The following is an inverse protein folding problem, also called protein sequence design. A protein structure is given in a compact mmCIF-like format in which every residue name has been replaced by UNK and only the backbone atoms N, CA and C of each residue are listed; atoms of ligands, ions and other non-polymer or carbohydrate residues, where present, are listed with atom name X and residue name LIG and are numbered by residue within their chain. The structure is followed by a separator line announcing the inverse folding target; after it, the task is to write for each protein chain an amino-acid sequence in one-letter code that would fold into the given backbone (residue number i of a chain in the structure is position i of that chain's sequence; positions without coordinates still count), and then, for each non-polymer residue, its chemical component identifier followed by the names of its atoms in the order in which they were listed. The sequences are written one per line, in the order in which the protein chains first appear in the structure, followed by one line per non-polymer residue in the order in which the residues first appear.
data_IF_781456089394
#
_entry.id   IF_781456089394
#
_cell.length_a   1.000
_cell.length_b   1.000
_cell.length_c   1.000
_cell.angle_alpha   90.00
_cell.angle_beta   90.00
_cell.angle_gamma   90.00
#
_symmetry.space_group_name_H-M   'P 1'
#
loop_
_entity.id
_entity.type
_entity.pdbx_description
1 polymer ?
#
# COMPACT_ATOMS: atom_id res chain seq x y z
N UNK A 1 13.09 -5.42 -23.33
CA UNK A 1 12.08 -6.34 -22.44
C UNK A 1 11.29 -6.41 -21.48
N UNK A 2 11.70 -6.09 -20.19
CA UNK A 2 10.90 -5.82 -19.20
C UNK A 2 9.55 -4.97 -19.14
N UNK A 3 10.38 -3.46 -20.06
CA UNK A 3 9.47 -2.21 -20.23
C UNK A 3 8.31 -2.72 -20.94
N UNK A 4 8.42 -3.48 -22.05
CA UNK A 4 7.50 -4.42 -22.83
C UNK A 4 6.55 -5.21 -22.56
N UNK A 5 6.94 -5.53 -21.42
CA UNK A 5 5.79 -6.24 -20.97
C UNK A 5 4.90 -5.41 -19.86
N UNK A 6 5.15 -4.57 -19.11
CA UNK A 6 4.95 -3.36 -18.49
C UNK A 6 4.06 -2.86 -18.76
N UNK A 7 4.51 -2.39 -20.29
CA UNK A 7 3.45 -1.51 -20.85
C UNK A 7 2.26 -2.78 -21.31
N UNK A 8 1.98 -4.03 -21.90
CA UNK A 8 0.91 -4.60 -22.51
C UNK A 8 -0.37 -4.31 -21.00
N UNK A 9 0.66 -4.98 -19.77
CA UNK A 9 -0.08 -5.16 -18.22
C UNK A 9 -0.37 -4.15 -18.07
N UNK A 10 0.07 -2.76 -17.50
CA UNK A 10 -0.43 -1.19 -17.76
C UNK A 10 -1.92 -1.02 -18.68
N UNK A 11 -1.86 -1.59 -19.85
CA UNK A 11 -3.47 -1.52 -20.87
C UNK A 11 -3.94 -2.03 -20.38
N UNK A 12 -3.97 -3.33 -20.16
CA UNK A 12 -4.85 -4.58 -19.28
C UNK A 12 -5.51 -4.66 -17.75
N UNK A 13 -4.58 -4.06 -17.09
CA UNK A 13 -5.38 -3.59 -16.20
C UNK A 13 -6.69 -2.81 -16.25
N UNK A 14 -7.05 -1.99 -16.52
CA UNK A 14 -8.59 -0.97 -16.66
C UNK A 14 -9.54 -2.10 -17.33
N UNK A 15 -9.01 -2.99 -18.26
CA UNK A 15 -9.84 -4.04 -18.75
C UNK A 15 -10.34 -5.04 -17.82
N UNK A 16 -9.76 -5.48 -16.55
CA UNK A 16 -9.50 -5.96 -16.10
C UNK A 16 -10.44 -5.75 -14.60
N UNK A 17 -10.09 -4.50 -14.24
CA UNK A 17 -11.02 -3.81 -13.07
C UNK A 17 -12.46 -3.58 -13.37
N UNK A 18 -12.57 -3.02 -14.55
CA UNK A 18 -13.92 -2.70 -15.26
C UNK A 18 -14.70 -4.29 -15.04
N UNK A 19 -14.03 -5.33 -16.17
CA UNK A 19 -14.79 -6.05 -16.17
C UNK A 19 -15.08 -7.34 -15.00
N UNK A 20 -14.23 -6.91 -14.12
CA UNK A 20 -14.41 -7.76 -12.87
C UNK A 20 -15.37 -7.40 -11.91
N UNK A 21 -15.64 -5.61 -11.90
CA UNK A 21 -16.51 -4.67 -11.00
C UNK A 21 -18.29 -5.07 -11.67
N UNK A 22 -18.07 -4.96 -13.01
CA UNK A 22 -19.15 -4.82 -13.56
C UNK A 22 -19.70 -6.62 -13.54
N UNK A 23 -19.06 -7.61 -13.32
CA UNK A 23 -19.61 -9.09 -13.15
C UNK A 23 -19.60 -9.69 -11.84
N UNK A 24 -18.90 -8.21 -10.99
CA UNK A 24 -19.11 -8.70 -9.57
C UNK A 24 -20.34 -8.20 -9.02
N UNK A 25 -21.14 -6.79 -9.83
CA UNK A 25 -22.13 -6.16 -9.64
C UNK A 25 -23.38 -7.14 -9.68
N UNK A 26 -23.18 -7.76 -11.44
CA UNK A 26 -23.99 -8.57 -11.78
C UNK A 26 -24.56 -9.83 -10.98
N UNK A 27 -23.12 -10.73 -10.40
CA UNK A 27 -23.25 -11.71 -9.61
C UNK A 27 -23.96 -11.20 -8.26
N UNK A 28 -24.08 -10.25 -8.25
CA UNK A 28 -24.39 -9.31 -6.69
C UNK A 28 -26.15 -9.14 -6.78
N UNK A 29 -26.34 -8.53 -7.92
CA UNK A 29 -27.89 -8.64 -8.54
C UNK A 29 -28.82 -9.46 -8.80
N UNK A 30 -27.68 -10.90 -8.93
CA UNK A 30 -28.73 -11.63 -9.93
C UNK A 30 -29.37 -12.70 -8.73
N UNK A 31 -30.77 -12.71 -8.73
CA UNK A 31 -31.40 -13.73 -8.10
C UNK A 31 -30.53 -15.21 -8.08
N UNK A 32 -30.33 -15.89 -6.75
CA UNK A 32 -29.57 -17.27 -7.06
C UNK A 32 -30.62 -18.67 -7.27
N UNK A 33 -30.57 -19.54 -8.25
CA UNK A 33 -31.11 -19.99 -8.71
C UNK A 33 -30.62 -21.68 -8.25
N UNK A 34 -30.85 -22.85 -8.10
CA UNK A 34 -30.38 -24.19 -7.73
C UNK A 34 -29.32 -24.39 -8.37
N UNK A 35 -29.06 -24.02 -9.30
CA UNK A 35 -27.70 -24.10 -11.07
C UNK A 35 -26.80 -22.82 -10.59
N UNK A 36 -26.93 -21.63 -9.93
CA UNK A 36 -26.23 -20.39 -9.88
C UNK A 36 -26.66 -18.94 -10.21
N UNK A 37 -26.16 -17.52 -10.08
CA UNK A 37 -27.12 -16.60 -10.47
C UNK A 37 -27.70 -16.71 -11.77
N UNK A 38 -28.94 -16.18 -11.74
CA UNK A 38 -29.94 -16.09 -13.26
C UNK A 38 -29.24 -14.74 -13.70
N UNK A 39 -28.05 -14.81 -15.20
CA UNK A 39 -27.99 -13.04 -15.10
C UNK A 39 -28.83 -13.06 -16.21
N UNK A 40 -29.99 -13.51 -16.51
CA UNK A 40 -30.96 -13.25 -17.29
C UNK A 40 -32.47 -12.14 -16.41
N UNK A 41 -32.04 -12.42 -15.58
CA UNK A 41 -33.20 -11.68 -14.91
C UNK A 41 -33.80 -10.49 -14.46
N UNK A 42 -32.85 -9.44 -15.35
CA UNK A 42 -33.31 -8.17 -15.03
C UNK A 42 -32.44 -7.91 -16.57
N UNK A 43 -32.82 -6.89 -17.16
CA UNK A 43 -31.82 -6.16 -18.38
C UNK A 43 -30.53 -5.75 -17.60
N UNK A 44 -30.69 -5.23 -16.04
CA UNK A 44 -29.30 -4.50 -15.49
C UNK A 44 -28.35 -5.38 -15.40
N UNK A 45 -29.06 -6.77 -14.69
CA UNK A 45 -27.79 -7.58 -14.35
C UNK A 45 -27.12 -8.52 -15.67
N UNK A 46 -28.09 -8.60 -16.99
CA UNK A 46 -27.75 -9.09 -17.96
C UNK A 46 -26.79 -8.12 -18.78
N UNK A 47 -26.98 -6.75 -18.68
CA UNK A 47 -26.07 -5.86 -19.47
C UNK A 47 -24.67 -5.65 -18.55
N UNK A 48 -24.68 -5.85 -17.05
CA UNK A 48 -23.49 -5.49 -16.27
C UNK A 48 -22.93 -7.07 -16.73
N UNK A 49 -23.36 -8.61 -16.64
CA UNK A 49 -22.66 -9.21 -17.00
C UNK A 49 -21.83 -9.55 -18.54
N UNK A 50 -22.88 -9.43 -19.48
CA UNK A 50 -22.33 -9.07 -21.28
C UNK A 50 -20.75 -8.14 -21.09
N UNK A 51 -21.20 -6.62 -20.20
CA UNK A 51 -20.24 -5.95 -20.95
C UNK A 51 -18.91 -6.40 -19.92
N UNK A 52 -18.99 -7.17 -18.61
CA UNK A 52 -18.23 -7.36 -18.28
C UNK A 52 -17.24 -8.57 -18.56
N UNK A 53 -18.01 -9.45 -18.81
CA UNK A 53 -17.15 -10.87 -20.08
C UNK A 53 -17.05 -10.03 -21.27
N UNK A 54 -17.52 -8.96 -21.73
CA UNK A 54 -16.48 -8.73 -23.03
C UNK A 54 -15.43 -7.63 -23.04
N UNK A 55 -15.37 -7.07 -21.53
CA UNK A 55 -14.05 -6.31 -21.01
C UNK A 55 -13.29 -7.35 -21.12
N UNK A 56 -13.34 -8.35 -19.91
CA UNK A 56 -12.40 -9.43 -19.38
C UNK A 56 -11.81 -10.19 -20.19
N UNK A 57 -12.41 -10.83 -21.79
CA UNK A 57 -12.19 -11.09 -23.33
C UNK A 57 -11.26 -10.50 -23.65
N UNK A 58 -11.38 -8.93 -23.60
CA UNK A 58 -10.56 -8.41 -24.64
C UNK A 58 -9.10 -7.98 -23.83
N UNK A 59 -8.84 -8.61 -22.46
CA UNK A 59 -8.14 -8.19 -21.70
C UNK A 59 -6.24 -9.01 -22.56
N UNK A 60 -6.69 -10.12 -22.92
CA UNK A 60 -5.45 -10.80 -23.44
C UNK A 60 -5.17 -10.59 -24.94
N UNK A 61 -6.11 -9.98 -25.91
CA UNK A 61 -5.69 -9.35 -26.85
C UNK A 61 -4.87 -8.15 -26.71
N UNK A 62 -5.29 -6.92 -26.19
CA UNK A 62 -4.90 -6.06 -25.07
C UNK A 62 -3.70 -5.87 -24.76
N UNK A 63 -3.54 -7.21 -23.75
CA UNK A 63 -2.28 -7.59 -23.31
C UNK A 63 -1.02 -7.87 -24.51
N UNK A 64 -1.61 -8.60 -25.18
CA UNK A 64 -0.42 -8.76 -26.60
C UNK A 64 -0.24 -8.06 -27.18
N UNK A 65 -1.44 -6.97 -27.91
CA UNK A 65 -1.25 -5.62 -28.76
C UNK A 65 -0.53 -4.62 -27.90
N UNK A 66 -0.79 -4.27 -27.19
CA UNK A 66 0.37 -3.39 -26.21
C UNK A 66 2.35 -3.79 -25.61
N UNK A 67 2.03 -5.18 -25.84
CA UNK A 67 3.82 -5.71 -25.65
C UNK A 67 3.97 -5.46 -27.33
N UNK A 68 3.14 -5.74 -28.02
CA UNK A 68 3.54 -5.75 -29.74
C UNK A 68 3.80 -4.25 -30.09
N UNK A 69 3.18 -3.24 -29.27
CA UNK A 69 3.41 -1.39 -29.62
C UNK A 69 4.54 -1.22 -29.18
N UNK A 70 5.05 -1.56 -27.60
CA UNK A 70 5.55 -1.28 -27.44
C UNK A 70 7.17 -1.71 -27.89
N UNK A 71 7.13 -2.76 -29.23
CA UNK A 71 8.38 -3.03 -29.80
C UNK A 71 8.43 -2.75 -31.02
N UNK A 72 7.08 -2.26 -31.65
CA UNK A 72 6.77 -2.17 -33.10
C UNK A 72 6.11 -1.20 -33.52
N UNK A 73 5.85 0.21 -32.21
CA UNK A 73 4.95 1.26 -32.64
C UNK A 73 3.68 0.72 -33.09
N UNK A 74 2.63 1.73 -33.51
CA UNK A 74 1.48 1.28 -34.15
C UNK A 74 1.40 0.21 -35.08
N UNK A 75 2.41 -0.21 -35.84
CA UNK A 75 2.13 -1.22 -36.21
C UNK A 75 1.65 -2.39 -36.10
N UNK A 76 2.32 -2.65 -34.86
CA UNK A 76 2.47 -3.78 -34.09
C UNK A 76 0.93 -4.22 -33.54
N UNK A 77 0.35 -3.20 -33.25
CA UNK A 77 -1.05 -3.58 -32.72
C UNK A 77 -1.83 -4.75 -33.27
N UNK A 78 -2.43 -4.87 -34.62
CA UNK A 78 -2.96 -5.39 -35.32
C UNK A 78 -2.84 -7.13 -34.90
N UNK A 79 -1.08 -7.21 -35.64
CA UNK A 79 -0.86 -8.77 -35.53
C UNK A 79 -0.72 -9.10 -33.61
N UNK A 80 -0.65 -8.06 -32.58
CA UNK A 80 -0.80 -8.51 -31.65
C UNK A 80 -2.24 -8.74 -30.53
N UNK A 81 -2.76 -8.00 -31.57
CA UNK A 81 -4.79 -8.08 -30.61
C UNK A 81 -5.09 -9.51 -31.36
N UNK A 82 -4.60 -9.95 -33.03
CA UNK A 82 -4.77 -11.01 -33.07
C UNK A 82 -4.35 -12.19 -32.13
N UNK A 83 -2.93 -12.15 -32.68
CA UNK A 83 -2.05 -13.36 -31.73
C UNK A 83 -3.06 -13.30 -29.95
N UNK A 84 -2.80 -12.40 -29.36
CA UNK A 84 -3.88 -12.79 -28.24
C UNK A 84 -4.67 -13.25 -27.98
N UNK A 85 -5.80 -12.49 -29.05
CA UNK A 85 -6.99 -13.15 -28.96
C UNK A 85 -7.15 -14.53 -29.90
N UNK A 86 -6.07 -15.20 -30.76
CA UNK A 86 -6.14 -16.70 -30.93
C UNK A 86 -5.76 -17.52 -29.65
N UNK A 87 -4.70 -16.67 -28.48
CA UNK A 87 -4.08 -16.97 -27.63
C UNK A 87 -5.47 -17.89 -26.69
N UNK A 88 -5.84 -17.48 -26.81
CA UNK A 88 -7.28 -17.02 -25.57
C UNK A 88 -8.09 -18.61 -26.45
N UNK A 89 -8.34 -18.38 -27.25
CA UNK A 89 -9.19 -19.83 -28.39
C UNK A 89 -8.68 -20.84 -28.49
N UNK A 90 -7.61 -20.86 -28.29
CA UNK A 90 -6.86 -22.45 -27.95
C UNK A 90 -6.38 -22.84 -27.30
N UNK A 91 -6.62 -22.27 -26.08
CA UNK A 91 -6.10 -22.87 -24.89
C UNK A 91 -4.82 -22.12 -24.14
N UNK A 92 -4.25 -21.46 -24.85
CA UNK A 92 -3.12 -20.88 -24.87
C UNK A 92 -2.63 -19.63 -23.45
N UNK A 93 -4.15 -19.36 -23.54
CA UNK A 93 -4.45 -18.62 -22.26
C UNK A 93 -3.20 -17.45 -22.01
N UNK A 94 -2.93 -16.81 -20.89
CA UNK A 94 -1.86 -15.72 -20.44
C UNK A 94 -0.79 -15.92 -21.03
N UNK A 95 -0.06 -17.59 -21.02
CA UNK A 95 1.41 -17.67 -21.53
C UNK A 95 1.30 -16.96 -22.77
N UNK A 96 0.35 -17.73 -23.81
CA UNK A 96 0.08 -17.41 -24.75
C UNK A 96 0.03 -16.16 -25.05
N UNK A 97 -0.71 -15.42 -25.18
CA UNK A 97 -0.92 -14.01 -25.40
C UNK A 97 0.55 -13.22 -24.93
N UNK A 98 1.07 -13.15 -23.53
CA UNK A 98 2.52 -12.71 -23.57
C UNK A 98 3.22 -12.96 -24.65
N UNK A 99 3.23 -14.76 -24.81
CA UNK A 99 4.35 -14.94 -25.63
C UNK A 99 3.76 -14.44 -27.48
N UNK A 100 2.70 -14.54 -27.70
CA UNK A 100 2.44 -13.67 -28.81
C UNK A 100 2.27 -12.20 -28.96
N UNK A 101 1.97 -11.74 -28.11
CA UNK A 101 2.56 -10.24 -28.00
C UNK A 101 4.15 -9.79 -28.46
N UNK A 102 4.68 -10.64 -27.43
CA UNK A 102 6.40 -10.57 -28.09
C UNK A 102 6.88 -11.11 -29.11
N UNK A 103 6.39 -12.46 -30.12
CA UNK A 103 6.53 -12.28 -31.02
C UNK A 103 6.27 -11.54 -32.39
N UNK A 104 4.46 -10.90 -31.92
CA UNK A 104 4.13 -10.01 -33.13
C UNK A 104 5.04 -8.87 -33.33
N UNK A 105 5.11 -8.21 -31.91
CA UNK A 105 6.49 -7.40 -32.21
C UNK A 105 7.42 -6.83 -32.75
N UNK A 106 8.16 -8.60 -32.48
CA UNK A 106 9.44 -8.82 -33.53
C UNK A 106 9.11 -9.06 -34.65
N UNK A 107 7.92 -10.06 -34.77
CA UNK A 107 7.95 -10.27 -36.51
C UNK A 107 7.36 -8.77 -37.00
N UNK A 108 6.74 -8.09 -36.42
CA UNK A 108 6.37 -6.68 -37.45
C UNK A 108 7.23 -5.81 -37.37
N UNK A 109 8.20 -5.20 -36.42
CA UNK A 109 9.91 -4.83 -36.23
C UNK A 109 10.58 -5.49 -37.49
N UNK A 110 10.60 -6.73 -37.51
CA UNK A 110 11.77 -7.51 -38.36
C UNK A 110 11.26 -7.15 -40.04
N UNK A 111 9.62 -7.41 -40.14
CA UNK A 111 9.30 -6.65 -41.81
C UNK A 111 9.68 -5.20 -41.60
N UNK A 112 9.15 -4.33 -40.86
CA UNK A 112 9.49 -2.69 -41.53
C UNK A 112 10.60 -2.33 -41.34
N UNK A 113 11.57 -3.22 -41.18
CA UNK A 113 13.53 -2.86 -41.55
C UNK A 113 13.81 -3.42 -42.48
N UNK A 114 13.10 -4.20 -43.67
CA UNK A 114 13.43 -4.49 -45.05
C UNK A 114 13.45 -3.31 -45.82
N UNK A 115 14.07 -2.95 -46.24
CA UNK A 115 14.09 -2.15 -47.60
C UNK A 115 13.18 -2.33 -48.51
N UNK A 116 12.16 -1.18 -48.69
CA UNK A 116 11.41 -1.46 -49.72
C UNK A 116 11.10 -0.21 -50.41
N UNK A 117 10.79 -0.40 -51.89
CA UNK A 117 10.89 1.08 -52.83
C UNK A 117 10.05 2.37 -52.34
N UNK A 118 10.31 3.16 -52.65
CA UNK A 118 9.99 4.42 -52.51
C UNK A 118 7.68 4.53 -51.79
N UNK A 119 7.74 4.19 -53.59
CA UNK A 119 5.47 4.27 -53.91
C UNK A 119 5.43 3.14 -52.68
N UNK A 120 6.48 2.13 -52.27
CA UNK A 120 5.52 0.94 -50.94
C UNK A 120 5.20 2.09 -49.64
N UNK A 121 6.05 2.27 -49.51
CA UNK A 121 6.81 3.04 -47.89
C UNK A 121 5.54 4.19 -46.84
N UNK A 122 4.54 4.53 -48.13
CA UNK A 122 3.29 5.27 -46.94
C UNK A 122 2.11 3.64 -47.04
N UNK A 123 2.71 3.04 -47.42
CA UNK A 123 1.05 1.94 -47.50
C UNK A 123 1.79 0.67 -47.00
N UNK A 124 3.27 0.54 -46.09
CA UNK A 124 3.75 0.20 -45.25
C UNK A 124 2.84 -0.30 -43.50
N UNK A 125 2.70 1.05 -43.08
CA UNK A 125 2.31 1.31 -41.34
C UNK A 125 0.92 0.58 -41.77
N UNK A 126 0.38 1.00 -42.51
CA UNK A 126 -1.52 0.53 -43.17
C UNK A 126 -2.10 -0.12 -43.40
N UNK A 127 -1.23 -0.94 -44.45
CA UNK A 127 -1.75 -2.26 -44.93
C UNK A 127 -1.11 -3.32 -44.80
N UNK A 128 0.00 -3.18 -45.15
CA UNK A 128 1.25 -4.26 -45.31
C UNK A 128 1.75 -5.04 -44.19
N UNK A 129 1.91 -4.21 -43.21
CA UNK A 129 2.55 -4.47 -42.24
C UNK A 129 1.22 -5.44 -40.92
N UNK A 130 0.19 -4.76 -40.99
CA UNK A 130 -1.30 -5.20 -40.29
C UNK A 130 -0.85 -6.76 -40.96
N UNK A 131 -1.40 -6.64 -42.05
CA UNK A 131 -1.45 -7.69 -42.97
C UNK A 131 -0.57 -9.25 -42.92
N UNK A 132 0.57 -8.66 -43.16
CA UNK A 132 1.99 -9.52 -43.20
C UNK A 132 2.11 -9.90 -41.79
N UNK A 133 2.63 -9.39 -41.13
CA UNK A 133 2.77 -9.41 -39.85
C UNK A 133 1.24 -10.46 -39.04
N UNK A 134 0.09 -10.56 -39.46
CA UNK A 134 -0.81 -10.94 -38.67
C UNK A 134 -0.87 -12.40 -39.03
N UNK A 135 -0.58 -12.70 -40.42
CA UNK A 135 -0.68 -13.79 -41.03
C UNK A 135 0.57 -14.85 -40.47
N UNK A 136 1.53 -14.61 -40.46
CA UNK A 136 2.52 -14.90 -40.02
C UNK A 136 2.47 -15.40 -38.06
N UNK A 137 2.04 -14.18 -37.57
CA UNK A 137 1.71 -14.56 -36.59
C UNK A 137 0.60 -15.69 -35.98
N UNK A 138 -0.38 -15.38 -36.91
CA UNK A 138 -1.69 -16.11 -36.86
C UNK A 138 -1.30 -17.52 -36.90
N UNK A 139 -0.98 -17.88 -38.13
CA UNK A 139 -0.40 -19.17 -38.63
C UNK A 139 0.46 -19.94 -37.70
N UNK A 140 1.24 -18.91 -37.14
CA UNK A 140 2.34 -19.43 -36.29
C UNK A 140 1.84 -20.12 -34.71
N UNK A 141 0.46 -18.68 -34.34
CA UNK A 141 0.45 -19.17 -32.90
C UNK A 141 -0.40 -20.69 -33.41
N UNK A 142 -1.72 -20.76 -34.33
CA UNK A 142 -2.48 -21.93 -34.72
C UNK A 142 -1.83 -23.22 -35.08
N UNK A 143 -0.74 -23.01 -35.64
CA UNK A 143 -0.48 -24.56 -36.09
C UNK A 143 1.43 -24.76 -35.52
N UNK A 144 1.98 -23.76 -34.46
CA UNK A 144 3.38 -24.16 -34.22
C UNK A 144 3.49 -23.61 -32.71
N UNK A 145 3.24 -22.33 -32.21
CA UNK A 145 3.59 -21.82 -31.16
C UNK A 145 2.60 -22.48 -29.89
N UNK A 146 1.34 -22.40 -30.71
CA UNK A 146 0.06 -22.21 -29.90
C UNK A 146 -0.45 -24.02 -28.78
N UNK A 147 -0.65 -24.88 -29.61
CA UNK A 147 -0.29 -26.05 -29.33
C UNK A 147 0.77 -26.42 -28.39
N UNK A 148 2.47 -26.25 -28.30
CA UNK A 148 2.73 -26.38 -27.31
C UNK A 148 2.52 -25.51 -25.97
N UNK A 149 2.45 -24.65 -26.10
CA UNK A 149 1.86 -23.43 -24.86
C UNK A 149 0.69 -23.69 -24.41
N UNK A 150 -0.18 -23.95 -24.75
CA UNK A 150 -1.42 -24.55 -24.38
C UNK A 150 -1.19 -25.91 -23.84
N UNK A 151 -0.59 -26.70 -23.94
CA UNK A 151 -0.12 -28.24 -23.47
C UNK A 151 0.84 -27.86 -22.30
N UNK A 152 1.70 -26.64 -22.24
CA UNK A 152 2.38 -26.34 -20.93
C UNK A 152 1.45 -25.66 -20.39
N UNK A 153 0.23 -24.46 -20.75
CA UNK A 153 -1.05 -24.22 -19.47
C UNK A 153 -1.61 -25.04 -18.83
N UNK A 154 -2.16 -26.05 -19.97
CA UNK A 154 -3.18 -27.17 -19.29
C UNK A 154 -2.15 -27.97 -18.23
N UNK A 155 -0.67 -28.11 -18.35
CA UNK A 155 0.03 -28.91 -17.21
C UNK A 155 -0.06 -28.03 -16.15
N UNK A 156 0.25 -26.71 -16.56
CA UNK A 156 0.69 -25.76 -14.89
C UNK A 156 -0.68 -25.95 -14.05
N UNK A 157 -1.65 -25.74 -15.23
CA UNK A 157 -2.94 -25.46 -14.20
C UNK A 157 -3.22 -26.52 -13.67
N UNK A 158 -3.16 -27.75 -14.22
CA UNK A 158 -3.25 -29.15 -13.18
C UNK A 158 -2.16 -29.20 -12.23
N UNK A 159 -1.04 -29.30 -12.33
CA UNK A 159 -0.18 -28.73 -11.23
C UNK A 159 -0.56 -27.84 -9.94
N UNK A 160 -1.10 -27.01 -10.10
CA UNK A 160 -1.95 -25.76 -9.58
C UNK A 160 -3.15 -26.33 -9.06
N UNK A 161 -3.92 -27.06 -9.69
CA UNK A 161 -5.29 -27.92 -8.74
C UNK A 161 -4.59 -28.71 -8.04
N UNK A 162 -3.77 -30.11 -8.30
CA UNK A 162 -3.09 -30.78 -7.54
C UNK A 162 -2.38 -30.77 -6.59
N UNK A 163 -1.86 -29.66 -5.99
CA UNK A 163 -1.19 -29.25 -4.79
C UNK A 163 -1.47 -29.85 -3.66
N UNK A 164 -0.72 -29.98 -3.07
CA UNK A 164 -1.39 -30.30 -1.24
C UNK A 164 -1.09 -29.53 -0.54
N UNK A 165 -1.46 -29.71 0.63
CA UNK A 165 -1.81 -28.34 1.32
C UNK A 165 -0.65 -27.48 1.63
N UNK A 166 0.52 -28.06 2.13
CA UNK A 166 1.94 -27.32 2.19
C UNK A 166 2.22 -26.75 0.91
N UNK A 167 2.07 -27.18 0.03
CA UNK A 167 3.06 -26.25 -1.50
C UNK A 167 2.24 -25.01 -1.63
N UNK A 168 0.34 -25.51 -1.19
CA UNK A 168 -0.63 -24.44 -1.03
C UNK A 168 -0.22 -23.12 -0.54
N UNK A 169 0.27 -23.81 0.76
CA UNK A 169 0.92 -23.04 1.79
C UNK A 169 2.19 -21.96 1.76
N UNK A 170 3.21 -22.52 0.70
CA UNK A 170 4.22 -21.64 0.19
C UNK A 170 3.95 -20.91 -1.16
N UNK A 171 3.08 -21.45 -2.08
CA UNK A 171 2.46 -20.36 -2.95
C UNK A 171 2.28 -19.52 -2.21
N UNK A 172 1.25 -19.45 -1.30
CA UNK A 172 0.73 -18.35 -0.84
C UNK A 172 1.37 -17.26 -0.11
N UNK A 173 2.29 -17.76 0.53
CA UNK A 173 3.67 -16.87 1.23
C UNK A 173 4.34 -16.27 -0.01
N UNK A 174 4.84 -16.90 -1.25
CA UNK A 174 5.08 -16.10 -2.54
C UNK A 174 4.37 -14.99 -2.88
N UNK A 175 3.05 -15.71 -2.99
CA UNK A 175 1.99 -14.23 -3.86
C UNK A 175 1.65 -13.17 -2.88
N UNK A 176 1.58 -13.42 -1.49
CA UNK A 176 1.17 -12.14 -0.34
C UNK A 176 2.74 -11.33 -0.16
N UNK A 177 3.87 -11.84 -0.35
CA UNK A 177 5.22 -11.40 -0.63
C UNK A 177 5.46 -10.52 -1.51
N UNK A 178 4.98 -10.76 -2.91
CA UNK A 178 5.29 -10.60 -4.09
C UNK A 178 4.09 -9.28 -4.09
N UNK A 179 2.68 -8.96 -3.19
CA UNK A 179 1.93 -8.09 -3.50
C UNK A 179 2.27 -7.25 -2.40
N UNK A 180 2.89 -7.91 -1.41
CA UNK A 180 3.18 -6.60 -0.75
C UNK A 180 4.35 -5.19 -0.80
N UNK A 181 5.71 -6.13 -1.64
CA UNK A 181 6.86 -5.98 -1.33
C UNK A 181 7.24 -4.37 -2.05
N UNK A 182 6.60 -4.00 -3.43
CA UNK A 182 6.77 -2.90 -3.75
C UNK A 182 5.51 -1.84 -3.72
N UNK A 183 4.38 -2.35 -3.10
CA UNK A 183 3.37 -1.67 -2.99
C UNK A 183 2.16 -1.01 -4.31
N UNK A 184 2.13 -2.04 -4.94
CA UNK A 184 1.50 -1.17 -6.54
C UNK A 184 2.74 -1.45 -7.23
N UNK A 185 4.09 -1.47 -7.00
CA UNK A 185 5.22 -1.53 -8.42
C UNK A 185 4.99 -2.85 -9.52
N UNK A 186 5.97 -3.05 -9.71
CA UNK A 186 6.09 -4.15 -10.86
C UNK A 186 6.16 -5.35 -10.14
N UNK A 187 6.58 -5.63 -9.10
CA UNK A 187 6.32 -6.97 -8.70
C UNK A 187 4.68 -7.68 -7.94
N UNK A 188 4.27 -6.09 -7.34
CA UNK A 188 2.99 -6.44 -7.08
C UNK A 188 2.20 -6.81 -8.03
N UNK A 189 2.44 -5.62 -9.12
CA UNK A 189 1.53 -5.83 -10.43
C UNK A 189 1.44 -7.39 -11.32
N UNK A 190 3.03 -8.13 -11.38
CA UNK A 190 3.19 -9.27 -12.01
C UNK A 190 2.15 -10.12 -11.07
N UNK A 191 2.21 -10.33 -9.65
CA UNK A 191 1.42 -11.38 -9.16
C UNK A 191 0.13 -11.09 -9.20
N UNK A 192 -0.40 -9.71 -8.94
CA UNK A 192 -1.41 -9.81 -8.96
C UNK A 192 -2.21 -9.72 -10.78
N UNK A 193 -1.62 -9.32 -12.02
CA UNK A 193 -2.07 -9.97 -12.95
C UNK A 193 -2.27 -11.07 -13.02
N UNK A 194 -1.10 -11.90 -12.66
CA UNK A 194 -0.84 -13.77 -12.58
C UNK A 194 -2.56 -14.35 -12.16
N UNK A 195 -2.60 -13.32 -10.89
CA UNK A 195 -3.89 -14.07 -10.43
C UNK A 195 -5.50 -13.30 -11.10
N UNK A 196 -5.03 -12.06 -11.73
CA UNK A 196 -6.26 -11.93 -12.19
C UNK A 196 -6.39 -13.03 -13.47
N UNK A 197 -5.03 -13.54 -14.08
CA UNK A 197 -4.91 -14.47 -14.99
C UNK A 197 -5.71 -15.72 -14.57
N UNK A 198 -5.73 -15.89 -13.89
CA UNK A 198 -5.96 -17.50 -13.50
C UNK A 198 -7.42 -17.21 -13.22
N UNK A 199 -8.28 -16.61 -12.88
CA UNK A 199 -10.06 -16.40 -13.20
C UNK A 199 -10.46 -17.01 -14.08
N UNK A 200 -9.48 -16.87 -15.67
CA UNK A 200 -9.98 -17.11 -16.78
C UNK A 200 -9.43 -18.34 -16.87
N UNK A 201 -8.43 -19.26 -16.67
CA UNK A 201 -7.93 -20.43 -16.22
C UNK A 201 -8.80 -21.14 -15.26
N UNK A 202 -9.73 -21.26 -15.08
CA UNK A 202 -10.84 -21.60 -13.96
C UNK A 202 -10.43 -21.60 -12.41
N UNK A 203 -9.40 -21.08 -11.75
CA UNK A 203 -8.41 -20.99 -10.78
C UNK A 203 -8.69 -19.60 -10.18
N UNK A 204 -9.87 -19.56 -9.66
CA UNK A 204 -10.55 -18.11 -8.95
C UNK A 204 -9.36 -17.75 -7.40
N UNK A 205 -8.68 -19.19 -7.17
CA UNK A 205 -7.86 -18.96 -5.59
C UNK A 205 -6.74 -18.78 -5.53
N UNK A 206 -6.25 -18.31 -6.96
CA UNK A 206 -4.64 -17.54 -6.82
C UNK A 206 -5.38 -16.46 -7.03
N UNK A 207 -6.36 -15.60 -7.38
CA UNK A 207 -6.73 -14.23 -7.51
C UNK A 207 -7.11 -13.94 -5.68
N UNK A 208 -7.99 -14.96 -5.16
CA UNK A 208 -8.56 -15.06 -3.69
C UNK A 208 -7.40 -14.58 -2.77
N UNK A 209 -6.00 -15.20 -3.17
CA UNK A 209 -5.03 -15.07 -2.33
C UNK A 209 -4.23 -14.09 -2.41
N UNK A 210 -4.09 -13.23 -3.66
CA UNK A 210 -3.82 -11.91 -3.69
C UNK A 210 -4.56 -11.16 -3.25
N UNK A 211 -5.64 -10.68 -3.55
CA UNK A 211 -6.89 -9.98 -3.49
C UNK A 211 -6.77 -10.21 -1.52
N UNK A 212 -6.72 -11.17 -0.94
CA UNK A 212 -6.61 -10.74 0.53
C UNK A 212 -5.64 -10.24 1.02
N UNK A 213 -4.18 -10.45 0.08
CA UNK A 213 -2.96 -9.57 0.75
C UNK A 213 -2.96 -8.43 0.47
N UNK A 214 -3.47 -8.27 -1.19
CA UNK A 214 -3.46 -6.66 -1.20
C UNK A 214 -3.69 -5.49 -0.01
N UNK A 215 -4.67 -5.67 0.45
CA UNK A 215 -5.00 -4.84 1.43
C UNK A 215 -4.97 -4.92 3.03
N UNK A 216 -3.71 -5.98 3.20
CA UNK A 216 -3.17 -5.83 4.48
C UNK A 216 -1.83 -4.75 4.96
N UNK A 217 -1.07 -4.20 4.14
CA UNK A 217 -0.62 -3.42 4.20
C UNK A 217 -1.02 -2.04 4.91
N UNK A 218 -1.67 -1.37 3.92
CA UNK A 218 -2.83 0.16 4.08
C UNK A 218 -3.70 -0.48 5.53
N UNK A 219 -4.24 -1.62 5.68
CA UNK A 219 -5.09 -1.53 7.14
C UNK A 219 -3.85 -1.92 8.06
N UNK A 220 -3.05 -2.47 7.89
CA UNK A 220 -1.97 -3.04 9.36
C UNK A 220 -1.38 -1.83 9.48
N UNK A 221 -0.58 -0.91 8.69
CA UNK A 221 -0.24 0.22 9.21
C UNK A 221 -1.19 1.28 9.75
N UNK A 222 -2.55 1.25 8.95
CA UNK A 222 -3.32 2.36 9.64
C UNK A 222 -3.34 1.74 11.01
N UNK A 223 -3.67 0.36 10.86
CA UNK A 223 -4.04 -0.48 12.53
C UNK A 223 -3.13 0.15 13.64
N UNK A 224 -2.53 0.67 13.36
CA UNK A 224 -0.72 0.16 13.89
C UNK A 224 -0.28 1.74 14.64
N UNK A 225 -0.95 2.90 13.97
CA UNK A 225 -1.03 4.37 14.42
C UNK A 225 -2.31 4.23 14.92
N UNK A 226 -3.44 3.59 15.01
CA UNK A 226 -4.40 3.67 16.11
C UNK A 226 -3.87 2.93 17.32
N UNK A 227 -3.53 1.70 16.84
CA UNK A 227 -2.89 0.95 18.75
C UNK A 227 -2.16 1.66 19.24
N UNK A 228 -1.04 2.80 19.14
CA UNK A 228 -0.03 3.01 19.71
C UNK A 228 -0.10 4.78 19.19
N UNK A 229 -0.70 5.36 19.14
CA UNK A 229 -0.90 6.77 18.68
C UNK A 229 0.38 8.01 19.01
N UNK A 230 0.85 8.10 20.09
CA UNK A 230 2.07 8.65 20.76
C UNK A 230 3.35 7.87 19.82
N UNK A 231 3.04 6.83 19.19
CA UNK A 231 4.60 6.58 18.81
C UNK A 231 4.78 6.70 17.25
N UNK A 232 3.90 7.78 17.14
CA UNK A 232 3.78 8.00 15.48
C UNK A 232 3.87 9.92 15.37
N UNK A 233 4.45 10.26 14.57
CA UNK A 233 4.21 11.51 13.74
C UNK A 233 3.31 12.15 13.61
N UNK A 234 2.63 13.22 13.27
CA UNK A 234 1.88 13.93 12.87
C UNK A 234 1.18 13.44 11.68
N UNK A 235 2.52 13.44 10.81
CA UNK A 235 2.13 13.61 9.09
C UNK A 235 1.70 11.56 9.54
N UNK A 236 2.43 11.01 10.27
CA UNK A 236 1.86 9.84 10.11
C UNK A 236 0.80 9.44 10.49
N UNK A 237 0.58 9.34 11.47
CA UNK A 237 -1.24 9.45 12.13
C UNK A 237 -1.94 9.42 10.70
N UNK A 238 -2.13 10.93 10.03
CA UNK A 238 -2.87 11.52 9.41
C UNK A 238 -2.74 10.53 8.24
N UNK A 239 -1.76 9.95 7.66
CA UNK A 239 -1.05 9.23 6.43
C UNK A 239 -1.97 7.69 6.85
N UNK A 240 -2.25 7.59 8.13
CA UNK A 240 -2.78 6.34 8.98
C UNK A 240 -4.09 6.09 8.72
N UNK A 241 -5.23 7.38 8.90
CA UNK A 241 -6.26 7.06 8.75
C UNK A 241 -6.68 7.20 7.13
N UNK A 242 -5.95 7.68 6.05
CA UNK A 242 -5.74 7.79 4.70
C UNK A 242 -5.85 6.09 4.34
N UNK A 243 -4.51 5.68 5.24
CA UNK A 243 -4.21 4.16 5.11
C UNK A 243 -5.40 2.76 4.90
N UNK A 244 -6.41 3.35 5.96
CA UNK A 244 -7.54 3.00 6.51
C UNK A 244 -8.35 2.39 5.24
N UNK A 245 -8.45 3.54 4.79
CA UNK A 245 -9.65 3.99 3.89
C UNK A 245 -9.02 2.72 2.25
N UNK A 246 -8.19 3.43 2.08
CA UNK A 246 -6.86 2.85 0.65
C UNK A 246 -7.15 1.29 1.23
N UNK A 247 -6.95 0.65 2.45
CA UNK A 247 -6.54 -0.53 2.59
C UNK A 247 -8.39 -1.40 2.42
N UNK A 248 -9.30 -0.37 2.93
CA UNK A 248 -10.73 -1.12 2.71
C UNK A 248 -11.12 -1.49 1.06
N UNK A 249 -10.89 -0.93 0.08
CA UNK A 249 -10.87 -0.53 -1.32
C UNK A 249 -9.76 -1.63 -2.35
N UNK A 250 -8.54 -2.00 -0.86
CA UNK A 250 -7.34 -2.84 -1.51
C UNK A 250 -6.11 -2.23 -2.31
N UNK A 251 -5.89 -0.84 -2.23
CA UNK A 251 -5.47 0.52 -3.02
C UNK A 251 -3.38 -0.35 -1.88
N UNK A 252 -2.89 -1.00 -2.28
CA UNK A 252 -1.70 -1.14 -1.50
C UNK A 252 -1.16 0.20 -1.41
N UNK A 253 -0.93 0.78 -1.98
CA UNK A 253 -0.23 2.23 -2.22
C UNK A 253 -0.07 3.22 -0.79
N UNK A 254 -1.09 2.69 0.24
CA UNK A 254 -1.60 4.01 1.46
C UNK A 254 -0.44 3.03 2.07
N UNK A 255 0.66 2.18 2.22
CA UNK A 255 1.17 2.16 2.55
C UNK A 255 3.02 2.98 2.51
N UNK A 256 2.44 3.68 1.17
CA UNK A 256 3.74 4.08 0.48
C UNK A 256 4.29 5.48 1.17
N UNK A 257 3.55 6.28 1.90
CA UNK A 257 4.17 7.30 2.99
C UNK A 257 4.78 6.42 4.05
N UNK A 258 4.42 5.31 4.70
CA UNK A 258 5.71 5.06 5.31
C UNK A 258 6.41 4.04 5.26
N UNK A 259 6.80 3.18 4.12
CA UNK A 259 7.88 2.76 3.37
C UNK A 259 8.99 3.33 2.96
N UNK A 260 8.31 4.89 2.75
CA UNK A 260 9.34 5.88 2.14
C UNK A 260 9.98 6.49 3.51
N UNK A 261 9.49 6.67 4.89
CA UNK A 261 9.97 7.11 6.08
C UNK A 261 10.81 5.68 6.26
N UNK A 262 10.56 4.78 6.14
CA UNK A 262 11.26 3.64 6.85
C UNK A 262 11.46 2.66 6.47
N UNK A 263 11.88 2.28 5.07
CA UNK A 263 11.80 1.07 4.17
C UNK A 263 12.59 0.24 4.46
N UNK A 264 13.04 -0.18 5.51
CA UNK A 264 13.91 -1.56 5.90
C UNK A 264 13.17 -1.85 7.04
N UNK A 265 11.87 -1.09 8.05
CA UNK A 265 11.49 -1.43 8.63
C UNK A 265 10.12 -2.00 8.13
N UNK A 266 9.41 -0.98 7.64
CA UNK A 266 8.46 -1.04 7.01
C UNK A 266 7.56 -2.12 6.09
N UNK A 267 8.80 -2.35 4.82
CA UNK A 267 8.72 -3.41 3.99
C UNK A 267 8.72 -4.90 4.91
N UNK A 268 9.43 -5.55 5.60
CA UNK A 268 9.45 -6.40 5.87
C UNK A 268 7.89 -7.04 6.44
N UNK A 269 7.62 -5.81 7.50
CA UNK A 269 6.32 -6.29 8.38
C UNK A 269 5.30 -6.01 7.37
N UNK A 270 5.34 -5.53 6.28
CA UNK A 270 3.85 -5.58 5.21
C UNK A 270 3.86 -6.79 4.73
N UNK A 271 4.93 -7.18 4.32
CA UNK A 271 5.30 -8.50 3.54
C UNK A 271 4.58 -9.85 4.79
N UNK A 272 5.38 -9.91 6.11
CA UNK A 272 4.68 -10.98 6.44
C UNK A 272 3.18 -10.69 6.88
N UNK A 273 2.65 -9.80 7.04
CA UNK A 273 1.16 -9.55 7.04
C UNK A 273 0.81 -10.04 5.95
N UNK A 274 0.85 -9.86 4.58
CA UNK A 274 0.47 -9.74 2.99
C UNK A 274 0.40 -11.43 2.60
N UNK A 275 1.90 -12.07 3.19
CA UNK A 275 2.25 -13.47 3.20
C UNK A 275 1.42 -14.61 4.07
N UNK A 276 0.91 -13.81 5.17
CA UNK A 276 -0.37 -14.71 6.34
C UNK A 276 -1.68 -14.57 5.70
N UNK A 277 -1.77 -13.57 4.97
CA UNK A 277 -3.07 -13.59 4.60
C UNK A 277 -3.49 -14.29 3.45
N UNK A 278 -2.23 -14.21 2.45
CA UNK A 278 -2.19 -14.78 1.09
C UNK A 278 -2.62 -16.46 1.65
N UNK A 279 -1.77 -16.54 2.77
CA UNK A 279 -1.42 -18.90 3.19
C UNK A 279 -2.67 -18.98 3.39
N UNK A 280 -3.65 -18.21 4.26
CA UNK A 280 -4.74 -18.57 4.91
C UNK A 280 -6.04 -18.85 3.80
N UNK A 281 -6.21 -17.38 2.77
CA UNK A 281 -6.67 -17.48 1.83
C UNK A 281 -6.71 -18.72 0.98
N UNK A 282 -5.70 -18.52 0.47
CA UNK A 282 -5.29 -20.27 -0.35
C UNK A 282 -5.45 -21.33 0.55
N UNK A 283 -5.24 -21.64 1.47
CA UNK A 283 -5.57 -22.56 1.86
C UNK A 283 -7.07 -22.79 2.40
N UNK A 284 -7.83 -22.24 2.78
CA UNK A 284 -9.07 -21.95 3.05
C UNK A 284 -9.55 -22.69 1.49
N UNK A 285 -9.72 -22.31 0.48
CA UNK A 285 -9.74 -21.84 -0.72
C UNK A 285 -10.90 -21.08 -0.82
N UNK A 286 -10.05 -20.07 -0.73
CA UNK A 286 -10.76 -18.67 -0.90
C UNK A 286 -11.00 -18.09 -2.47
N UNK A 287 -11.53 -18.27 -3.08
CA UNK A 287 -11.89 -17.59 -4.42
C UNK A 287 -12.29 -16.30 -4.80
N UNK A 288 -11.43 -15.69 -5.54
CA UNK A 288 -12.46 -14.13 -6.26
C UNK A 288 -12.47 -14.32 -7.32
N UNK A 289 -13.62 -13.99 -7.93
CA UNK A 289 -13.91 -14.03 -9.62
C UNK A 289 -13.77 -12.35 -10.23
N UNK A 290 -13.35 -11.54 -9.35
CA UNK A 290 -13.37 -9.87 -9.62
C UNK A 290 -11.22 -9.86 -9.60
N UNK A 291 -10.59 -9.14 -10.87
CA UNK A 291 -9.17 -9.20 -10.52
C UNK A 291 -9.11 -7.68 -9.96
N UNK A 292 -9.37 -7.39 -8.52
CA UNK A 292 -9.73 -6.08 -7.58
C UNK A 292 -9.44 -7.06 -6.17
N UNK A 293 -9.45 -6.05 -5.00
CA UNK A 293 -8.58 -6.32 -3.78
C UNK A 293 -9.68 -5.94 -2.41
N UNK A 294 -9.51 -6.41 -1.55
CA UNK A 294 -10.07 -5.62 -0.39
C UNK A 294 -11.29 -6.00 -0.36
N UNK A 295 -12.18 -5.12 1.16
CA UNK A 295 -13.61 -5.74 1.18
C UNK A 295 -14.81 -5.44 0.24
N UNK A 296 -14.11 -4.35 -0.88
CA UNK A 296 -14.56 -4.10 -2.02
C UNK A 296 -15.48 -5.39 -2.99
N UNK A 297 -14.66 -6.36 -2.92
CA UNK A 297 -14.81 -8.10 -3.83
C UNK A 297 -15.44 -8.72 -3.07
N UNK A 298 -16.15 -8.31 -1.77
CA UNK A 298 -16.50 -9.19 -0.60
C UNK A 298 -17.92 -10.32 -1.39
N UNK A 299 -18.56 -9.66 -1.96
CA UNK A 299 -19.63 -9.88 -3.40
C UNK A 299 -19.81 -11.31 -3.65
N UNK A 300 -18.26 -11.56 -4.43
CA UNK A 300 -17.62 -12.23 -5.74
C UNK A 300 -16.58 -12.72 -4.96
N UNK A 301 -16.55 -13.02 -3.80
CA UNK A 301 -15.62 -13.76 -2.90
C UNK A 301 -16.29 -14.98 -2.71
N UNK A 302 -15.43 -16.11 -3.03
CA UNK A 302 -15.99 -17.55 -2.93
C UNK A 302 -15.46 -17.68 -0.94
N UNK A 303 -15.96 -18.16 -0.50
CA UNK A 303 -15.57 -18.54 1.51
C UNK A 303 -15.41 -17.13 2.01
N UNK A 304 -16.51 -16.09 1.47
CA UNK A 304 -16.06 -14.70 2.38
C UNK A 304 -15.89 -14.80 3.91
N UNK A 305 -16.28 -16.01 4.79
CA UNK A 305 -15.65 -15.67 6.39
C UNK A 305 -14.44 -16.27 6.19
N UNK A 306 -13.83 -16.92 5.52
CA UNK A 306 -12.39 -17.12 5.26
C UNK A 306 -11.51 -16.44 4.84
N UNK A 307 -12.19 -15.62 4.22
CA UNK A 307 -11.54 -14.32 3.23
C UNK A 307 -11.10 -12.91 4.27
N UNK A 308 -12.53 -12.49 5.08
CA UNK A 308 -12.30 -11.55 6.20
C UNK A 308 -11.30 -11.95 7.22
N UNK A 309 -11.62 -13.56 7.76
CA UNK A 309 -10.39 -13.52 8.71
C UNK A 309 -8.96 -13.49 8.37
N UNK A 310 -8.52 -13.87 6.88
CA UNK A 310 -7.52 -13.82 6.15
C UNK A 310 -6.84 -12.25 6.25
N UNK A 311 -7.64 -11.45 5.74
CA UNK A 311 -7.23 -9.95 6.33
C UNK A 311 -7.27 -9.64 7.52
N UNK A 312 -8.27 -9.95 8.07
CA UNK A 312 -7.93 -9.61 9.93
C UNK A 312 -6.69 -10.15 10.48
N UNK A 313 -6.29 -11.20 9.94
CA UNK A 313 -4.88 -11.89 10.58
C UNK A 313 -3.96 -11.29 10.16
N UNK A 314 -4.01 -11.17 8.72
CA UNK A 314 -2.50 -10.64 7.72
C UNK A 314 -2.52 -9.01 8.36
N UNK A 315 -3.56 -8.38 8.34
CA UNK A 315 -3.99 -7.13 9.33
C UNK A 315 -3.19 -7.11 10.36
N UNK A 316 -3.83 -7.73 11.52
CA UNK A 316 -2.89 -7.83 12.77
C UNK A 316 -1.58 -7.97 12.88
N UNK A 317 -1.13 -9.10 11.98
CA UNK A 317 0.46 -9.63 11.95
C UNK A 317 1.19 -8.52 11.38
N UNK A 318 0.37 -7.65 10.35
CA UNK A 318 1.40 -6.46 9.74
C UNK A 318 1.25 -4.80 11.21
N UNK A 319 0.52 -4.94 11.77
CA UNK A 319 0.13 -3.62 12.77
C UNK A 319 0.91 -4.48 14.09
N UNK A 320 1.19 -5.90 14.34
CA UNK A 320 1.78 -6.16 15.68
C UNK A 320 3.16 -6.21 15.31
N UNK A 321 3.68 -6.66 14.23
CA UNK A 321 5.17 -6.60 13.85
C UNK A 321 5.71 -5.55 13.84
N UNK A 322 4.89 -4.21 13.22
CA UNK A 322 5.19 -3.00 13.17
C UNK A 322 5.13 -2.16 14.48
N UNK A 323 4.24 -2.34 15.66
CA UNK A 323 4.37 -2.17 16.71
C UNK A 323 5.83 -2.63 17.45
N UNK A 324 6.21 -3.72 17.46
CA UNK A 324 7.11 -4.42 17.43
C UNK A 324 8.71 -3.76 17.70
N UNK A 325 8.64 -3.23 16.30
CA UNK A 325 9.98 -2.82 15.55
C UNK A 325 10.18 -1.79 16.05
N UNK A 326 8.82 -0.73 16.52
CA UNK A 326 9.26 0.61 16.47
C UNK A 326 9.14 0.51 18.40
N UNK A 327 8.54 -0.31 19.32
CA UNK A 327 8.86 -0.57 20.10
C UNK A 327 10.41 -0.60 20.88
N UNK A 328 11.25 -1.62 20.10
CA UNK A 328 12.65 -1.42 19.85
C UNK A 328 13.52 -0.06 19.59
N UNK A 329 12.95 -0.07 18.90
CA UNK A 329 13.56 1.84 18.14
C UNK A 329 13.15 2.98 19.09
N UNK A 330 11.99 2.96 19.93
CA UNK A 330 11.74 4.00 20.82
C UNK A 330 12.40 3.30 22.41
N UNK A 331 12.24 2.05 22.35
CA UNK A 331 13.46 1.99 23.70
C UNK A 331 15.06 2.18 23.67
N UNK A 332 15.49 2.30 22.68
CA UNK A 332 16.76 2.44 21.95
C UNK A 332 17.03 3.56 22.35
N UNK A 333 15.99 4.49 21.65
CA UNK A 333 16.13 6.24 22.17
C UNK A 333 15.86 6.48 23.23
N UNK A 334 15.53 5.37 24.39
CA UNK A 334 15.28 5.89 25.74
C UNK A 334 14.05 6.15 26.04
N UNK A 335 13.32 6.67 24.58
CA UNK A 335 11.66 7.22 24.75
C UNK A 335 10.57 5.75 25.38
N UNK A 336 11.12 5.13 25.66
CA UNK A 336 10.42 3.65 26.13
C UNK A 336 10.79 3.20 27.08
N UNK A 337 11.99 3.77 27.90
CA UNK A 337 13.40 2.26 28.17
C UNK A 337 13.33 2.95 30.00
N UNK A 338 13.01 4.88 30.09
CA UNK A 338 13.86 5.51 31.58
C UNK A 338 12.70 6.28 31.83
N UNK A 339 11.96 6.22 32.31
CA UNK A 339 11.05 7.77 33.00
C UNK A 339 9.85 7.61 33.50
N UNK A 340 9.25 7.20 34.50
CA UNK A 340 7.94 7.30 35.33
C UNK A 340 8.00 9.00 34.80
N UNK A 341 6.28 9.06 35.02
CA UNK A 341 5.83 10.50 34.52
C UNK A 341 7.11 11.44 35.87
N UNK A 342 7.32 12.59 34.21
CA UNK A 342 8.62 13.74 35.40
C UNK A 342 7.63 14.37 35.67
N UNK A 343 7.86 15.01 37.22
CA UNK A 343 7.62 16.29 37.92
C UNK A 343 8.54 17.36 37.51
N UNK A 344 7.68 18.07 36.33
CA UNK A 344 8.26 19.40 35.93
C UNK A 344 7.89 20.78 36.66
N UNK A 345 8.55 21.88 36.57
CA UNK A 345 8.21 23.44 37.02
C UNK A 345 8.84 24.12 36.34
N UNK A 346 7.61 24.80 35.60
CA UNK A 346 8.42 25.95 34.69
C UNK A 346 8.00 27.67 34.85
N UNK A 347 8.76 28.12 34.57
CA UNK A 347 9.06 29.77 35.14
C UNK A 347 8.34 30.48 33.68
N UNK A 348 7.50 31.26 33.13
CA UNK A 348 7.35 31.76 31.71
C UNK A 348 8.01 33.45 32.60
N UNK A 349 8.27 34.26 31.42
CA UNK A 349 8.66 35.66 31.97
C UNK A 349 8.90 36.63 30.39
N UNK A 350 8.45 37.40 30.14
CA UNK A 350 8.28 38.17 28.67
C UNK A 350 8.12 39.70 29.09
N UNK A 351 9.16 40.78 28.52
CA UNK A 351 9.29 41.90 29.25
C UNK A 351 7.70 42.20 28.18
N UNK A 352 7.34 41.77 26.77
CA UNK A 352 6.33 42.69 26.37
C UNK A 352 4.80 42.39 26.11
N UNK A 353 4.85 42.65 27.15
CA UNK A 353 2.87 42.35 27.25
C UNK A 353 2.85 40.78 27.96
N UNK A 354 1.54 40.89 27.96
CA UNK A 354 0.87 39.25 28.85
C UNK A 354 0.50 37.90 28.12
N UNK A 355 0.64 38.60 26.78
CA UNK A 355 0.31 37.54 26.15
C UNK A 355 1.56 36.42 25.60
N UNK A 356 2.44 36.81 25.33
CA UNK A 356 4.18 35.93 24.68
C UNK A 356 4.21 35.12 26.36
N UNK A 357 3.96 35.45 27.99
CA UNK A 357 4.51 34.81 28.94
C UNK A 357 2.95 33.58 29.12
N UNK A 358 2.11 34.04 28.82
CA UNK A 358 0.65 32.78 29.30
C UNK A 358 0.69 31.89 28.08
N UNK A 359 1.28 32.28 26.38
CA UNK A 359 0.85 31.58 25.50
C UNK A 359 2.51 30.20 25.36
N UNK A 360 3.49 30.55 26.20
CA UNK A 360 4.59 29.80 26.16
C UNK A 360 4.33 29.09 27.45
N UNK A 361 3.62 29.58 28.72
CA UNK A 361 2.83 28.49 29.96
C UNK A 361 1.94 27.70 29.41
N UNK A 362 0.70 27.86 28.47
CA UNK A 362 -0.34 26.78 27.65
C UNK A 362 0.35 25.88 27.25
N UNK A 363 1.49 26.42 26.18
CA UNK A 363 2.46 25.71 25.18
C UNK A 363 3.26 24.17 26.02
N UNK A 364 4.08 25.11 27.20
CA UNK A 364 4.30 23.89 27.82
C UNK A 364 3.51 22.93 28.36
N UNK A 365 3.02 23.52 29.07
CA UNK A 365 1.29 22.93 29.92
C UNK A 365 1.24 21.86 28.99
N UNK A 366 0.29 21.92 27.80
CA UNK A 366 0.12 21.52 26.95
C UNK A 366 0.71 20.08 26.20
N UNK A 367 1.56 20.48 25.95
CA UNK A 367 3.16 19.71 25.51
C UNK A 367 3.61 18.24 26.74
N UNK A 368 3.72 18.79 27.97
CA UNK A 368 4.22 18.18 28.80
C UNK A 368 2.83 17.46 29.58
N UNK A 369 1.86 17.46 29.58
CA UNK A 369 0.84 16.59 29.59
C UNK A 369 0.51 15.36 28.60
N UNK A 370 0.58 15.93 27.03
CA UNK A 370 0.38 15.39 25.98
C UNK A 370 1.81 14.13 25.89
N UNK A 371 2.84 14.27 26.31
CA UNK A 371 3.84 13.75 26.86
C UNK A 371 3.78 12.47 28.13
N UNK A 372 2.68 12.86 28.70
CA UNK A 372 2.85 11.98 30.12
C UNK A 372 3.44 12.77 31.22
N UNK A 373 3.97 13.39 31.31
CA UNK A 373 4.41 14.76 32.51
C UNK A 373 3.84 14.94 33.49
N UNK A 374 4.37 15.59 34.80
CA UNK A 374 3.47 16.26 35.43
C UNK A 374 3.97 17.77 35.55
N UNK A 375 3.48 18.94 34.96
CA UNK A 375 3.88 20.19 34.98
C UNK A 375 3.46 21.11 35.50
N UNK A 376 3.89 22.16 36.71
CA UNK A 376 3.62 23.26 36.85
C UNK A 376 3.94 24.62 36.84
N UNK A 377 3.40 25.57 35.98
CA UNK A 377 4.26 26.69 35.48
C UNK A 377 3.54 28.19 36.09
N UNK A 378 5.01 28.70 36.37
CA UNK A 378 4.80 29.96 36.74
C UNK A 378 5.04 30.99 35.94
N UNK A 379 4.16 32.00 35.96
CA UNK A 379 3.96 33.27 34.97
C UNK A 379 4.46 34.21 35.79
N UNK A 380 5.44 34.79 35.32
CA UNK A 380 6.15 36.39 35.84
C UNK A 380 5.67 37.53 34.55
N UNK A 381 4.90 38.22 35.24
CA UNK A 381 4.79 39.60 33.37
C UNK A 381 4.28 40.48 34.27
N UNK A 382 3.87 42.12 33.50
CA UNK A 382 3.07 43.02 33.60
C UNK A 382 2.11 42.74 34.57
N UNK A 383 1.74 41.55 35.05
CA UNK A 383 0.84 41.53 36.27
C UNK A 383 1.23 41.12 37.79
N UNK A 384 2.52 40.84 37.66
CA UNK A 384 2.90 40.43 38.88
C UNK A 384 3.42 38.55 38.28
N UNK A 385 3.26 38.33 39.88
CA UNK A 385 3.85 37.25 39.63
C UNK A 385 2.06 36.43 40.19
N UNK A 386 1.60 34.50 39.04
CA UNK A 386 0.99 34.28 39.05
C UNK A 386 0.90 33.11 39.25
N UNK A 387 0.12 31.80 39.77
CA UNK A 387 0.59 30.44 40.14
C UNK A 387 1.79 30.01 40.71
N UNK A 388 2.60 31.17 41.40
CA UNK A 388 3.42 31.05 41.93
C UNK A 388 4.01 29.77 42.54
N UNK A 389 4.68 28.64 42.47
CA UNK A 389 5.36 27.39 42.52
C UNK A 389 5.50 27.58 44.18
N UNK A 390 4.84 26.48 44.86
CA UNK A 390 4.89 26.30 46.09
C UNK A 390 6.47 25.64 45.79
N UNK A 391 7.21 25.97 47.45
CA UNK A 391 8.43 25.62 47.71
C UNK A 391 8.49 23.97 47.64
N UNK A 392 6.91 23.47 47.90
CA UNK A 392 7.43 22.05 47.71
C UNK A 392 7.02 21.39 46.21
N UNK A 393 6.52 22.36 45.37
CA UNK A 393 6.51 21.92 44.25
C UNK A 393 7.53 21.91 43.29
N UNK A 394 8.74 22.68 43.78
CA UNK A 394 9.97 22.78 43.38
C UNK A 394 10.90 21.47 44.29
N UNK A 395 10.49 21.24 45.44
CA UNK A 395 11.44 20.20 45.73
C UNK A 395 11.36 19.02 45.42
N UNK A 396 9.94 18.92 44.97
CA UNK A 396 9.28 17.39 44.35
C UNK A 396 9.60 17.55 42.71
N UNK A 397 10.02 18.19 41.95
CA UNK A 397 10.15 18.51 40.52
C UNK A 397 11.79 17.62 40.05
N UNK A 398 12.08 17.05 39.53
CA UNK A 398 12.99 16.93 38.93
C UNK A 398 13.82 17.65 38.01
N UNK A 399 13.31 18.65 37.24
CA UNK A 399 13.61 19.55 36.66
C UNK A 399 12.60 21.02 36.69
N UNK A 400 13.38 21.90 36.53
CA UNK A 400 12.62 23.29 35.83
C UNK A 400 13.29 23.79 34.74
N UNK A 401 12.11 24.36 34.06
CA UNK A 401 12.10 25.58 32.72
C UNK A 401 11.66 26.68 32.84
N UNK A 402 13.11 27.44 32.78
CA UNK A 402 12.67 28.93 32.62
C UNK A 402 12.82 29.41 31.02
N UNK A 403 11.56 29.76 30.37
CA UNK A 403 11.33 29.75 29.30
C UNK A 403 10.90 31.95 29.27
N UNK A 404 11.83 32.52 29.46
CA UNK A 404 12.27 33.66 29.99
C UNK A 404 13.04 34.80 28.98
N UNK A 405 12.79 36.21 28.52
CA UNK A 405 13.65 36.81 28.06
C UNK A 405 14.13 38.24 28.84
N UNK A 406 13.82 38.27 30.63
CA UNK A 406 13.43 38.89 31.30
C UNK A 406 14.37 38.04 32.10
N UNK A 407 14.87 38.61 33.55
CA UNK A 407 15.11 38.39 34.86
C UNK A 407 14.00 38.09 35.54
N UNK A 408 13.84 37.08 35.81
CA UNK A 408 13.08 36.59 37.16
C UNK A 408 12.92 37.12 38.44
N UNK A 409 12.00 36.88 39.03
CA UNK A 409 11.71 37.26 40.76
C UNK A 409 11.97 36.04 41.47
N UNK A 410 12.74 35.76 42.44
CA UNK A 410 12.62 34.72 43.23
C UNK A 410 13.66 33.68 42.74
N UNK A 411 14.44 34.28 41.88
CA UNK A 411 15.02 32.53 41.11
C UNK A 411 15.90 32.45 42.13
N UNK A 412 16.45 32.39 43.37
CA UNK A 412 17.43 31.73 44.66
C UNK A 412 16.33 30.70 44.39
N UNK A 413 14.76 30.14 44.87
CA UNK A 413 14.00 29.18 45.41
C UNK A 413 14.29 28.03 44.55
N UNK A 414 15.18 27.90 43.17
CA UNK A 414 15.79 26.94 42.31
C UNK A 414 16.91 26.72 42.49
N UNK A 415 17.66 26.92 43.60
CA UNK A 415 19.08 26.66 43.74
C UNK A 415 19.17 25.21 43.62
N UNK A 416 18.48 24.21 44.19
CA UNK A 416 18.80 22.90 44.61
C UNK A 416 18.15 22.24 43.26
N UNK A 417 17.26 22.46 42.24
CA UNK A 417 16.65 21.57 41.12
C UNK A 417 17.65 22.10 39.93
N UNK A 418 17.82 21.27 38.96
CA UNK A 418 18.10 21.44 37.34
C UNK A 418 17.14 22.91 36.73
N UNK A 419 18.10 23.99 36.21
CA UNK A 419 17.47 24.62 35.45
C UNK A 419 17.80 24.70 34.19
N UNK A 420 16.91 24.75 32.95
CA UNK A 420 17.08 24.65 31.79
C UNK A 420 16.20 25.82 31.28
N UNK A 421 17.12 26.44 30.75
CA UNK A 421 16.74 28.05 30.23
C UNK A 421 16.64 28.28 28.65
N UNK A 422 15.80 28.67 28.30
CA UNK A 422 15.49 28.78 26.71
C UNK A 422 14.48 30.50 26.68
N UNK A 423 14.07 30.74 25.48
CA UNK A 423 13.72 31.93 25.26
C UNK A 423 11.90 31.60 24.98
N UNK A 424 11.33 32.94 25.73
CA UNK A 424 9.84 32.51 25.28
C UNK A 424 9.42 31.92 23.85
N UNK A 425 9.81 32.45 23.08
CA UNK A 425 9.92 32.15 21.69
C UNK A 425 9.89 30.72 21.27
N UNK A 426 11.31 30.28 21.95
CA UNK A 426 11.62 28.68 22.01
C UNK A 426 10.44 28.06 22.11
N UNK A 427 9.87 28.20 23.58
CA UNK A 427 8.83 27.60 24.25
C UNK A 427 7.13 27.44 23.61
N UNK A 428 7.20 28.94 23.09
CA UNK A 428 5.85 28.77 21.70
C UNK A 428 6.14 27.75 20.81
N UNK A 429 7.21 28.14 19.87
CA UNK A 429 7.26 27.34 18.70
C UNK A 429 7.30 25.90 18.76
N UNK A 430 8.63 25.13 19.86
CA UNK A 430 9.04 24.01 19.91
C UNK A 430 8.56 23.50 21.25
N UNK A 431 7.42 23.47 21.58
CA UNK A 431 7.07 22.64 23.47
C UNK A 431 7.47 21.50 23.38
N UNK A 432 7.14 20.98 22.37
CA UNK A 432 6.95 19.24 22.62
C UNK A 432 8.61 18.86 22.41
N UNK A 433 9.15 19.54 21.40
CA UNK A 433 10.84 19.15 21.29
C UNK A 433 11.20 19.86 22.37
N UNK A 434 11.10 20.95 22.77
CA UNK A 434 11.59 21.21 23.90
C UNK A 434 11.96 20.14 25.99
N UNK A 435 10.43 19.84 25.57
CA UNK A 435 9.66 18.93 26.60
C UNK A 435 10.75 17.23 26.67
N UNK A 436 10.26 17.08 25.45
CA UNK A 436 11.62 15.43 24.75
C UNK A 436 13.24 16.00 25.43
N UNK A 437 13.10 17.23 24.87
CA UNK A 437 15.13 17.57 25.24
C UNK A 437 15.36 17.19 26.78
N UNK A 438 14.82 18.26 27.48
CA UNK A 438 14.96 18.20 28.71
C UNK A 438 14.52 16.68 29.48
N UNK A 439 13.57 16.14 29.16
CA UNK A 439 13.50 14.62 29.61
C UNK A 439 14.39 13.62 29.20
N UNK A 440 15.06 13.83 28.00
CA UNK A 440 15.89 13.09 27.32
C UNK A 440 17.42 13.42 28.47
N UNK A 441 17.73 14.38 28.17
CA UNK A 441 19.17 14.78 28.75
C UNK A 441 19.33 15.76 29.62
N UNK A 442 18.90 15.60 31.14
CA UNK A 442 19.13 16.73 32.16
C UNK A 442 20.34 16.93 32.28
N UNK A 443 21.41 16.27 31.88
CA UNK A 443 22.81 16.52 32.24
C UNK A 443 23.47 17.53 31.47
N UNK A 444 23.29 18.15 29.91
CA UNK A 444 23.75 18.43 29.47
C UNK A 444 23.52 19.65 28.99
N UNK A 445 22.68 20.54 29.58
CA UNK A 445 21.96 22.16 29.29
C UNK A 445 22.30 22.65 30.48
N UNK A 446 23.45 22.56 31.08
CA UNK A 446 23.72 23.57 31.81
C UNK A 446 25.17 24.33 31.41
N UNK A 447 25.06 25.59 30.80
CA UNK A 447 25.90 26.29 30.54
C UNK A 447 25.92 27.89 29.50
N UNK A 448 24.84 28.69 30.59
CA UNK A 448 24.88 30.22 30.43
C UNK A 448 25.21 30.56 31.82
N UNK A 449 26.10 31.21 31.88
CA UNK A 449 26.62 31.66 33.19
C UNK A 449 25.79 33.30 32.96
#
# INVERSE_FOLDING_TARGET
MRQHLLTGVSYAIPFIACGGVMLAAAISLAPMTPTGPDFEATLVVRTLHDLGTAALTLMLPVLAGYIAYAIANRPGLVPGFVGGWIASEIGAGFLGALLAGLFAGHVTEWIKRRRVPSWVRPVMPILILPILATTVVGVSMLWILGPPIAAVMAGATAVLADLNAGNRAVLGLILGGMIAIDMGGPINKTAFFFGAAMIQEGDPRIMGACAAAICTPPLGLGLATLVRRTWWTSEEREAGVASLTMGVVGITEGAIPFAAADPLRVIPCIMAGSMVASAIAILAGVGDHAPHGGLIVLPVIEQKVAYVLAIVVGTAVTAVAMCAVRYRAQRKSGRIGKGGAMKIVAVTACPTGIAHTYMAAEHLGKSARALGHQIKVETQGAMGIENELSERDIREAQVAIFAIDIEIEKRDRFKAIKVVEVSVQEAIRDANGLITRVVAEPESLSLRA
#
